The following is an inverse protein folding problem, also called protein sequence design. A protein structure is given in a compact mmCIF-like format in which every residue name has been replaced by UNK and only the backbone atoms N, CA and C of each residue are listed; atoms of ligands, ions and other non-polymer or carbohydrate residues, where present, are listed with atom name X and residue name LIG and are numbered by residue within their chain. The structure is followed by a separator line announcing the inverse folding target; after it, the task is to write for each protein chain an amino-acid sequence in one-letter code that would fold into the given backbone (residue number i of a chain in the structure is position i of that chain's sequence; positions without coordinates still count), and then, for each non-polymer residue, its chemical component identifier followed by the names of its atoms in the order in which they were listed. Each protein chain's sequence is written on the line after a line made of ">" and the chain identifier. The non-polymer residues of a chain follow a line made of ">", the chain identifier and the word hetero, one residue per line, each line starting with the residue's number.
data_IF_486532933742
#
_entry.id   IF_486532933742
#
_cell.length_a   1.000
_cell.length_b   1.000
_cell.length_c   1.000
_cell.angle_alpha   90.00
_cell.angle_beta   90.00
_cell.angle_gamma   90.00
#
_symmetry.space_group_name_H-M   'P 1'
#
loop_
_entity.id
_entity.type
_entity.pdbx_description
1 polymer ?
#
# COMPACT_ATOMS: atom_id res chain seq x y z
N UNK A 1 12.55 4.74 8.24
CA UNK A 1 12.63 4.60 6.38
C UNK A 1 10.59 4.74 6.26
N UNK A 2 10.23 5.96 4.92
CA UNK A 2 9.30 5.81 4.42
C UNK A 2 9.15 4.51 3.67
N UNK A 3 7.74 4.31 3.83
CA UNK A 3 7.26 3.03 2.77
C UNK A 3 8.06 3.24 0.92
N UNK A 4 7.51 4.35 0.55
CA UNK A 4 8.22 4.85 -0.41
C UNK A 4 9.71 4.70 -1.12
N UNK A 5 10.71 4.94 0.27
CA UNK A 5 11.67 4.48 0.28
C UNK A 5 12.50 2.85 -0.02
N UNK A 6 11.83 2.39 0.90
CA UNK A 6 11.98 0.95 0.38
C UNK A 6 11.78 0.15 -0.50
N UNK A 7 10.22 0.80 -1.18
CA UNK A 7 9.96 0.63 -2.28
C UNK A 7 10.80 1.31 -3.65
N UNK A 8 11.60 2.24 -3.80
CA UNK A 8 12.47 2.72 -4.43
C UNK A 8 13.77 1.84 -4.22
N UNK A 9 14.11 1.44 -2.85
CA UNK A 9 15.57 0.58 -3.10
C UNK A 9 15.30 -0.95 -3.38
N UNK A 10 14.17 -1.36 -3.59
CA UNK A 10 13.77 -2.88 -3.75
C UNK A 10 13.54 -2.83 -5.59
N UNK A 11 12.54 -1.69 -5.51
CA UNK A 11 11.84 -1.68 -7.13
C UNK A 11 11.81 -2.75 -7.97
N UNK A 12 12.30 -3.11 -9.13
CA UNK A 12 11.86 -4.49 -9.29
C UNK A 12 11.67 -5.64 -8.80
N UNK A 13 12.29 -6.33 -7.76
CA UNK A 13 12.24 -7.12 -6.93
C UNK A 13 11.29 -7.89 -5.68
N UNK A 14 10.53 -6.27 -6.07
CA UNK A 14 9.09 -6.38 -5.18
C UNK A 14 8.40 -7.92 -5.67
N UNK A 15 8.16 -8.57 -5.31
CA UNK A 15 7.99 -10.05 -5.92
C UNK A 15 6.02 -10.45 -5.05
N UNK A 16 6.05 -9.96 -3.97
CA UNK A 16 4.77 -9.52 -3.03
C UNK A 16 4.80 -8.46 -2.24
N UNK A 17 3.16 -8.07 -2.01
CA UNK A 17 2.91 -6.60 -1.38
C UNK A 17 1.93 -7.03 -0.18
N UNK A 18 2.20 -7.25 1.33
CA UNK A 18 1.40 -7.03 2.34
C UNK A 18 0.97 -6.11 2.72
N UNK A 19 -0.29 -5.42 3.34
CA UNK A 19 -0.56 -4.29 3.94
C UNK A 19 -1.33 -4.55 5.28
N UNK A 20 -0.95 -4.06 6.66
CA UNK A 20 -1.80 -4.47 7.90
C UNK A 20 -2.88 -3.30 7.56
N UNK A 21 -3.53 -3.05 8.76
CA UNK A 21 -4.42 -1.74 9.02
C UNK A 21 -3.55 -0.17 8.72
N UNK A 22 -4.19 0.54 8.07
CA UNK A 22 -4.05 1.66 7.49
C UNK A 22 -3.49 2.81 8.42
N UNK A 23 -2.36 3.36 8.02
CA UNK A 23 -1.97 4.09 9.49
C UNK A 23 -2.13 5.77 8.63
N UNK A 24 -3.09 6.20 8.31
CA UNK A 24 -2.84 7.61 7.85
C UNK A 24 -2.14 9.07 8.67
N UNK A 25 -1.68 8.90 9.89
CA UNK A 25 -0.52 9.38 10.65
C UNK A 25 0.61 9.52 10.55
N UNK A 26 0.78 8.10 9.95
CA UNK A 26 2.53 7.86 9.43
C UNK A 26 2.84 7.52 8.25
N UNK A 27 2.21 7.37 7.41
CA UNK A 27 2.36 6.60 6.07
C UNK A 27 1.99 7.83 5.41
N UNK A 28 2.36 8.31 4.63
CA UNK A 28 2.60 9.19 2.81
C UNK A 28 1.55 8.14 1.87
N UNK A 29 0.09 7.56 2.03
CA UNK A 29 -0.18 7.28 0.50
C UNK A 29 0.24 7.12 -0.66
N UNK A 30 -0.27 8.83 -0.83
CA UNK A 30 0.17 9.46 -2.06
C UNK A 30 1.58 8.91 -2.45
N UNK A 31 2.41 9.07 -1.73
CA UNK A 31 3.76 9.27 -2.52
C UNK A 31 4.38 7.56 -2.47
N UNK A 32 3.81 6.57 -1.37
CA UNK A 32 4.05 5.00 -1.67
C UNK A 32 3.38 4.45 -3.01
N UNK A 33 2.12 4.81 -2.80
CA UNK A 33 1.22 4.33 -4.19
C UNK A 33 1.60 5.09 -5.75
N UNK A 34 2.53 6.02 -5.51
CA UNK A 34 3.02 6.31 -7.01
C UNK A 34 4.05 5.63 -7.36
N UNK A 35 4.92 5.64 -6.07
CA UNK A 35 6.04 5.31 -6.18
C UNK A 35 5.86 3.39 -6.50
N UNK A 36 5.62 2.83 -5.78
CA UNK A 36 4.74 1.06 -6.10
C UNK A 36 4.25 1.27 -7.64
N UNK A 37 3.49 1.73 -7.95
CA UNK A 37 3.34 1.56 -9.45
C UNK A 37 3.93 1.67 -10.44
N UNK A 38 5.16 2.01 -10.11
CA UNK A 38 6.35 2.22 -11.12
C UNK A 38 7.36 0.65 -11.14
N UNK A 39 6.59 -0.11 -10.40
CA UNK A 39 7.72 -1.61 -10.20
C UNK A 39 6.28 -2.46 -9.82
N UNK A 40 5.60 -2.26 -9.48
CA UNK A 40 4.43 -3.21 -8.86
C UNK A 40 3.00 -3.09 -9.89
N UNK A 41 2.91 -4.18 -10.79
CA UNK A 41 1.48 -4.90 -11.22
C UNK A 41 0.74 -6.38 -10.57
N UNK A 42 1.06 -6.82 -9.80
CA UNK A 42 0.57 -7.81 -8.79
C UNK A 42 -0.12 -8.08 -8.02
N UNK A 43 -0.45 -9.00 -7.80
CA UNK A 43 -1.73 -9.02 -6.55
C UNK A 43 -0.95 -8.36 -5.09
N UNK A 44 -2.08 -7.70 -4.21
CA UNK A 44 -1.74 -7.14 -3.15
C UNK A 44 -2.93 -7.79 -2.28
N UNK A 45 -1.90 -8.28 -0.88
CA UNK A 45 -2.77 -9.13 0.19
C UNK A 45 -2.83 -8.28 1.19
N UNK A 46 -3.99 -8.05 1.78
CA UNK A 46 -4.26 -7.20 3.18
C UNK A 46 -4.58 -8.14 3.88
N UNK A 47 -3.59 -7.92 5.19
CA UNK A 47 -3.50 -9.23 6.26
C UNK A 47 -3.83 -8.01 7.69
N UNK A 48 -5.50 -7.90 7.47
CA UNK A 48 -5.91 -7.60 8.47
C UNK A 48 -7.26 -7.89 9.27
N UNK A 49 -7.32 -8.10 11.00
CA UNK A 49 -8.28 -8.97 11.48
C UNK A 49 -9.59 -8.71 11.00
N UNK A 50 -10.51 -9.53 10.75
CA UNK A 50 -11.69 -9.43 10.10
C UNK A 50 -12.96 -8.52 10.75
N UNK A 51 -12.66 -8.46 11.57
CA UNK A 51 -13.84 -7.15 12.51
C UNK A 51 -12.84 -5.60 11.62
N UNK A 52 -11.98 -5.14 11.11
CA UNK A 52 -11.30 -4.56 10.66
C UNK A 52 -11.52 -4.50 9.20
N UNK A 53 -11.45 -5.32 8.65
CA UNK A 53 -11.41 -6.20 7.01
C UNK A 53 -12.45 -5.04 6.58
N UNK A 54 -13.44 -4.33 6.38
CA UNK A 54 -14.47 -3.55 5.85
C UNK A 54 -14.38 -1.95 5.94
N UNK A 55 -13.92 -1.42 6.65
CA UNK A 55 -13.46 -0.15 7.31
C UNK A 55 -11.47 -0.05 6.73
N UNK A 56 -10.67 -1.26 6.61
CA UNK A 56 -9.61 -0.89 5.68
C UNK A 56 -9.80 -0.72 4.34
N UNK A 57 -10.63 -2.42 3.40
CA UNK A 57 -11.16 -1.87 2.41
C UNK A 57 -11.96 -1.09 1.61
N UNK A 58 -12.72 -0.22 2.40
CA UNK A 58 -13.11 1.07 1.71
C UNK A 58 -12.13 2.25 2.22
N UNK A 59 -11.06 2.12 3.03
CA UNK A 59 -9.99 3.29 2.71
C UNK A 59 -9.33 2.91 1.57
N UNK A 60 -9.29 1.64 1.16
CA UNK A 60 -7.93 1.17 0.13
C UNK A 60 -8.85 1.82 -1.15
N UNK A 61 -9.69 1.32 -1.50
CA UNK A 61 -10.67 1.78 -2.44
C UNK A 61 -10.56 3.12 -2.72
N UNK A 62 -10.46 4.39 -1.32
CA UNK A 62 -10.92 5.30 -1.67
C UNK A 62 -9.16 6.24 -1.98
N UNK A 63 -8.02 5.63 -1.45
CA UNK A 63 -6.60 6.05 -1.64
C UNK A 63 -6.15 4.82 -2.89
N UNK A 64 -6.44 4.21 -3.31
CA UNK A 64 -6.37 3.84 -4.80
C UNK A 64 -6.63 4.76 -5.52
N UNK A 65 -8.53 5.11 -5.79
CA UNK A 65 -8.85 5.52 -6.79
C UNK A 65 -8.50 7.20 -6.89
N UNK A 66 -8.06 7.46 -5.57
CA UNK A 66 -6.81 8.79 -5.75
C UNK A 66 -5.83 8.85 -6.42
N UNK A 67 -4.74 8.51 -5.57
CA UNK A 67 -3.58 7.98 -5.96
C UNK A 67 -2.93 6.91 -7.06
N UNK A 68 -3.72 6.12 -7.29
CA UNK A 68 -3.21 4.81 -8.03
C UNK A 68 -3.39 5.33 -9.56
#
# INVERSE_FOLDING_TARGET
>A
MQPHEEIELVGRRIVCFHSSDINLQNVNYELMLKTLKKYYDWYWVFEVELENAERNLKLWREMMNKYW
#
